data_IF_886492204897
#
_entry.id   IF_886492204897
#
_cell.length_a   1.000
_cell.length_b   1.000
_cell.length_c   1.000
_cell.angle_alpha   90.00
_cell.angle_beta   90.00
_cell.angle_gamma   90.00
#
_symmetry.space_group_name_H-M   'P 1'
#
loop_
_entity.id
_entity.type
_entity.pdbx_description
1 polymer ?
#
# COMPACT_ATOMS: atom_id res chain seq x y z
N UNK A 1 18.83 0.92 18.92
CA UNK A 1 17.65 1.37 17.95
C UNK A 1 17.25 -0.07 17.94
N UNK A 2 15.66 0.33 17.92
CA UNK A 2 14.61 -0.91 18.06
C UNK A 2 14.49 -1.59 16.37
N UNK A 3 14.59 -2.97 15.88
CA UNK A 3 14.28 -2.94 15.07
C UNK A 3 12.43 -3.35 14.79
N UNK A 4 12.25 -3.62 15.93
CA UNK A 4 10.54 -3.85 15.86
C UNK A 4 9.98 -2.47 15.36
N UNK A 5 10.18 -1.57 15.45
CA UNK A 5 9.67 -0.72 14.49
C UNK A 5 9.83 -0.43 12.71
N UNK A 6 10.73 -1.43 12.59
CA UNK A 6 10.37 -1.49 10.81
C UNK A 6 9.77 -2.65 10.61
N UNK A 7 9.58 -3.66 11.48
CA UNK A 7 8.77 -4.81 11.47
C UNK A 7 7.76 -4.12 11.24
N UNK A 8 6.72 -3.79 12.11
CA UNK A 8 5.26 -3.49 12.04
C UNK A 8 4.86 -2.65 10.43
N UNK A 9 5.30 -1.96 9.84
CA UNK A 9 5.06 -1.35 8.46
C UNK A 9 5.31 -2.26 7.68
N UNK A 10 5.95 -3.15 7.64
CA UNK A 10 6.28 -3.72 6.07
C UNK A 10 5.51 -5.04 6.19
N UNK A 11 5.27 -5.66 7.47
CA UNK A 11 4.70 -6.65 7.79
C UNK A 11 3.77 -7.14 7.69
N UNK A 12 2.86 -6.11 8.13
CA UNK A 12 0.96 -5.63 8.68
C UNK A 12 0.19 -5.78 6.97
N UNK A 13 -0.79 -6.44 7.32
CA UNK A 13 -1.69 -6.63 6.14
C UNK A 13 -2.12 -5.04 5.84
N UNK A 14 -1.91 -4.67 4.53
CA UNK A 14 -2.33 -3.39 4.43
C UNK A 14 -3.28 -3.36 3.51
N UNK A 15 -4.56 -4.43 3.37
CA UNK A 15 -5.08 -4.70 2.90
C UNK A 15 -6.30 -3.59 2.63
N UNK A 16 -6.48 -2.74 3.91
CA UNK A 16 -7.32 -1.44 4.11
C UNK A 16 -5.77 0.01 3.53
N UNK A 17 -5.88 0.32 2.76
CA UNK A 17 -4.77 1.52 2.44
C UNK A 17 -5.21 2.98 3.75
N UNK A 18 -6.31 3.27 3.66
CA UNK A 18 -6.51 4.75 3.95
C UNK A 18 -8.00 4.36 4.61
N UNK A 19 -8.31 3.52 5.47
CA UNK A 19 -9.51 2.99 6.19
C UNK A 19 -10.48 2.39 5.24
N UNK A 20 -12.08 2.39 5.67
CA UNK A 20 -13.59 2.62 5.18
C UNK A 20 -13.58 3.37 4.17
N UNK A 21 -14.19 3.44 3.01
CA UNK A 21 -14.36 4.31 1.78
C UNK A 21 -14.94 5.14 2.46
N UNK A 22 -15.15 5.93 3.45
CA UNK A 22 -16.30 7.43 4.04
C UNK A 22 -14.92 7.79 4.16
N UNK A 23 -13.39 7.48 5.44
CA UNK A 23 -12.55 8.02 5.54
C UNK A 23 -11.62 8.33 4.30
N UNK A 24 -11.50 7.59 3.21
CA UNK A 24 -10.62 7.75 1.75
C UNK A 24 -11.02 8.83 1.43
N UNK A 25 -12.69 9.10 0.90
CA UNK A 25 -13.04 10.37 0.47
C UNK A 25 -13.27 11.09 1.23
N UNK A 26 -13.27 11.32 2.20
CA UNK A 26 -12.85 12.55 3.53
C UNK A 26 -11.29 12.84 3.08
N UNK A 27 -10.13 11.65 3.34
CA UNK A 27 -9.00 12.04 3.26
C UNK A 27 -9.08 12.71 1.49
N UNK A 28 -9.20 12.13 0.52
CA UNK A 28 -9.48 13.24 -1.20
C UNK A 28 -9.73 14.17 -1.25
N UNK A 29 -10.70 14.53 -0.40
CA UNK A 29 -11.53 15.90 -0.10
C UNK A 29 -10.48 17.19 0.39
N UNK A 30 -9.92 15.82 1.40
CA UNK A 30 -8.72 16.88 1.99
C UNK A 30 -7.18 17.11 1.98
N UNK A 31 -6.81 16.20 1.09
CA UNK A 31 -5.36 15.80 0.72
C UNK A 31 -4.48 16.95 0.50
N UNK A 32 -4.61 17.80 -0.05
CA UNK A 32 -3.80 18.88 -0.40
C UNK A 32 -3.86 20.20 0.85
N UNK A 33 -4.63 20.26 1.65
CA UNK A 33 -4.68 20.50 3.19
C UNK A 33 -4.01 19.86 4.13
N UNK A 34 -4.23 18.38 3.86
CA UNK A 34 -3.00 18.02 4.73
C UNK A 34 -1.63 17.77 4.17
N UNK A 35 -1.44 17.23 3.45
CA UNK A 35 0.29 17.40 2.57
C UNK A 35 0.54 19.30 3.15
N UNK A 36 0.14 19.96 2.38
CA UNK A 36 0.46 21.33 3.05
C UNK A 36 0.61 21.18 4.59
N UNK A 37 -0.26 21.12 5.62
CA UNK A 37 0.16 20.66 6.75
C UNK A 37 1.67 19.97 7.13
N UNK A 38 1.81 18.62 6.69
CA UNK A 38 2.91 18.03 6.82
C UNK A 38 3.88 18.72 6.22
N UNK A 39 3.86 19.42 4.95
CA UNK A 39 4.84 20.24 4.36
C UNK A 39 5.37 21.12 5.54
N UNK A 40 4.65 21.91 6.06
CA UNK A 40 4.94 23.13 6.90
C UNK A 40 5.54 22.43 8.61
N UNK A 41 5.37 21.48 8.68
CA UNK A 41 5.71 20.42 10.07
C UNK A 41 7.21 19.98 9.51
N UNK A 42 7.48 19.27 8.34
CA UNK A 42 8.57 18.91 8.30
C UNK A 42 9.67 20.36 8.18
N UNK A 43 9.47 21.36 7.13
CA UNK A 43 9.82 22.63 7.52
C UNK A 43 10.64 23.10 8.53
N UNK A 44 9.42 22.92 9.64
CA UNK A 44 9.54 23.35 11.01
C UNK A 44 10.42 22.73 11.73
N UNK A 45 10.48 21.28 11.72
CA UNK A 45 11.34 20.46 12.14
C UNK A 45 12.42 20.09 11.00
N UNK A 46 13.76 20.09 11.16
CA UNK A 46 14.60 19.75 10.03
C UNK A 46 14.94 18.47 10.06
N UNK A 47 14.44 17.90 11.49
CA UNK A 47 15.28 16.33 11.79
C UNK A 47 13.85 15.24 11.39
N UNK A 48 13.12 16.19 11.31
CA UNK A 48 11.64 15.26 10.98
C UNK A 48 11.72 14.70 9.30
N UNK A 49 12.07 15.16 8.45
CA UNK A 49 12.37 14.72 7.30
C UNK A 49 13.23 13.48 7.16
N UNK A 50 14.63 13.62 8.40
CA UNK A 50 15.13 12.44 8.11
C UNK A 50 14.94 11.51 8.56
N UNK A 51 14.14 11.69 9.64
CA UNK A 51 13.59 10.60 10.56
C UNK A 51 12.74 9.84 10.15
N UNK A 52 11.61 10.45 9.03
CA UNK A 52 10.48 9.99 8.47
C UNK A 52 11.28 9.29 7.23
N UNK A 53 11.71 9.72 6.49
CA UNK A 53 12.79 9.02 5.23
C UNK A 53 13.86 7.55 6.16
N UNK A 54 14.23 7.73 6.96
CA UNK A 54 14.95 6.89 7.80
C UNK A 54 13.82 5.65 7.95
N UNK A 55 12.64 5.88 8.50
CA UNK A 55 11.25 5.22 8.74
C UNK A 55 10.70 4.47 7.32
N UNK A 56 11.16 4.79 6.45
CA UNK A 56 9.96 4.07 5.21
C UNK A 56 9.21 5.56 4.58
N UNK A 57 9.21 6.70 5.09
CA UNK A 57 7.91 7.61 5.07
C UNK A 57 8.62 8.74 4.26
N UNK A 58 8.63 8.74 2.82
CA UNK A 58 8.86 9.94 2.07
C UNK A 58 7.52 10.90 1.83
N UNK A 59 7.38 11.73 2.11
CA UNK A 59 6.13 12.35 2.48
C UNK A 59 5.77 12.65 0.54
N UNK A 60 6.57 12.79 -0.26
CA UNK A 60 6.39 12.84 -1.90
C UNK A 60 5.60 11.37 -1.82
N UNK A 61 6.11 10.33 -1.80
CA UNK A 61 5.59 8.88 -2.04
C UNK A 61 4.27 8.91 -1.54
N UNK A 62 4.08 8.70 -0.10
CA UNK A 62 2.61 9.24 0.02
C UNK A 62 1.59 9.83 -0.24
N UNK A 63 2.27 11.10 -0.78
CA UNK A 63 1.09 11.91 -1.48
C UNK A 63 0.80 10.95 -2.73
N UNK A 64 1.90 10.67 -3.83
CA UNK A 64 1.61 10.19 -4.60
C UNK A 64 0.98 8.62 -5.31
N UNK A 65 0.99 7.93 -3.44
CA UNK A 65 0.32 6.73 -3.18
C UNK A 65 -1.40 7.35 -3.17
N UNK A 66 -1.09 8.06 -1.85
CA UNK A 66 -3.19 8.81 -1.98
C UNK A 66 -3.81 9.11 -3.34
N UNK A 67 -2.52 9.87 -4.00
CA UNK A 67 -3.38 10.83 -5.23
C UNK A 67 -3.65 9.01 -6.26
N UNK A 68 -2.77 7.90 -6.38
CA UNK A 68 -3.21 6.94 -6.89
C UNK A 68 -4.91 6.65 -6.53
N UNK A 69 -5.04 6.35 -5.76
CA UNK A 69 -6.25 5.99 -4.61
C UNK A 69 -7.80 6.83 -4.73
N UNK A 70 -6.98 8.17 -4.90
CA UNK A 70 -8.03 9.11 -5.44
C UNK A 70 -8.92 9.39 -7.15
N UNK A 71 -7.71 9.54 -7.39
CA UNK A 71 -8.34 9.24 -8.74
C UNK A 71 -9.10 8.05 -9.37
N UNK A 72 -8.99 7.31 -8.63
CA UNK A 72 -10.06 5.49 -8.97
C UNK A 72 -10.28 5.04 -7.43
N UNK A 73 -11.20 6.22 -6.90
CA UNK A 73 -11.78 5.99 -5.71
C UNK A 73 -13.19 5.03 -5.23
N UNK A 74 -13.47 4.98 -6.45
CA UNK A 74 -14.86 3.54 -6.89
C UNK A 74 -14.20 2.52 -7.06
N UNK A 75 -12.97 2.56 -7.74
CA UNK A 75 -12.24 1.24 -7.64
C UNK A 75 -11.62 0.75 -6.47
N UNK A 76 -10.99 1.47 -5.06
CA UNK A 76 -10.71 1.50 -3.42
C UNK A 76 -11.61 0.62 -3.13
N UNK A 77 -13.19 1.18 -3.23
CA UNK A 77 -14.23 0.68 -2.68
C UNK A 77 -14.32 -1.06 -2.81
N UNK A 78 -14.04 -1.36 -4.43
CA UNK A 78 -14.36 -2.70 -4.86
C UNK A 78 -12.78 -3.35 -4.30
N UNK A 79 -12.25 -2.43 -4.16
CA UNK A 79 -11.11 -3.35 -3.61
C UNK A 79 -11.05 -3.66 -2.10
N UNK A 80 -11.33 -2.77 -1.23
CA UNK A 80 -11.84 -3.58 0.05
C UNK A 80 -12.60 -4.53 0.35
N UNK A 81 -13.60 -4.60 -0.45
CA UNK A 81 -14.70 -5.91 -0.65
C UNK A 81 -13.57 -7.45 -1.08
N UNK A 82 -12.57 -6.86 -1.46
CA UNK A 82 -11.99 -7.95 -2.50
C UNK A 82 -11.18 -8.43 -1.46
N UNK A 83 -10.02 -7.43 -0.82
CA UNK A 83 -9.01 -7.49 -0.13
C UNK A 83 -9.68 -8.07 1.48
N UNK A 84 -10.98 -7.82 1.84
CA UNK A 84 -11.40 -8.18 3.15
C UNK A 84 -11.31 -9.49 3.51
N UNK A 85 -11.07 -10.45 2.51
CA UNK A 85 -11.43 -12.04 2.46
C UNK A 85 -9.31 -12.40 2.39
N UNK A 86 -8.91 -12.60 3.69
CA UNK A 86 -7.47 -12.86 3.58
C UNK A 86 -6.93 -14.20 2.70
N UNK A 87 -6.29 -14.33 2.03
CA UNK A 87 -6.37 -15.73 1.67
C UNK A 87 -4.91 -16.40 2.32
N UNK A 88 -4.91 -17.89 2.25
CA UNK A 88 -3.83 -18.66 2.67
C UNK A 88 -2.63 -18.58 2.06
N UNK A 89 -2.71 -18.50 0.67
CA UNK A 89 -1.33 -17.85 0.28
C UNK A 89 -0.53 -16.46 0.66
N UNK A 90 -1.74 -15.54 1.07
CA UNK A 90 -1.00 -13.65 1.64
C UNK A 90 -0.84 -14.36 3.21
N UNK A 91 -1.51 -15.15 4.21
CA UNK A 91 -0.70 -15.10 5.13
C UNK A 91 0.26 -16.12 5.47
N UNK A 92 0.36 -16.55 4.56
CA UNK A 92 2.16 -17.76 4.23
C UNK A 92 3.32 -16.57 3.97
N UNK A 93 2.32 -15.50 2.92
CA UNK A 93 3.69 -14.47 2.56
C UNK A 93 4.22 -13.69 3.51
N UNK A 94 3.22 -13.23 4.58
CA UNK A 94 3.05 -12.05 5.88
C UNK A 94 4.38 -13.05 6.42
N UNK A 95 3.86 -14.12 6.78
CA UNK A 95 4.56 -14.85 7.61
C UNK A 95 5.87 -15.59 7.26
N UNK A 96 6.12 -15.97 6.36
CA UNK A 96 7.73 -15.42 6.01
C UNK A 96 8.49 -14.17 5.70
N UNK A 97 7.66 -13.25 5.18
CA UNK A 97 8.26 -11.94 5.48
C UNK A 97 8.67 -11.43 6.85
N UNK A 98 7.70 -11.72 7.84
CA UNK A 98 7.85 -11.79 9.18
C UNK A 98 9.36 -12.72 9.86
N UNK A 99 9.49 -13.68 9.38
CA UNK A 99 10.83 -14.46 9.62
C UNK A 99 11.86 -13.49 9.09
N UNK A 100 11.65 -13.52 7.70
CA UNK A 100 12.96 -13.02 7.46
C UNK A 100 12.87 -11.35 7.79
N UNK A 101 13.01 -10.62 8.31
CA UNK A 101 12.96 -9.44 8.54
C UNK A 101 13.51 -9.69 9.97
N UNK A 102 12.90 -10.77 11.31
CA UNK A 102 13.61 -11.02 12.24
C UNK A 102 14.92 -11.34 11.92
N UNK A 103 14.99 -12.43 11.10
CA UNK A 103 16.65 -12.84 10.95
C UNK A 103 17.04 -11.49 10.13
N UNK A 104 16.63 -10.97 10.24
CA UNK A 104 17.93 -9.67 9.40
C UNK A 104 17.90 -9.02 10.46
N UNK A 105 16.78 -8.75 11.11
CA UNK A 105 17.15 -8.26 12.25
C UNK A 105 18.33 -8.36 13.20
N UNK A 106 18.20 -9.81 13.11
CA UNK A 106 19.47 -10.91 13.76
C UNK A 106 20.48 -11.00 13.51
N UNK A 107 20.59 -10.55 12.43
CA UNK A 107 22.10 -10.34 11.51
C UNK A 107 22.15 -8.78 11.55
N UNK A 108 21.64 -8.28 12.04
CA UNK A 108 22.11 -6.91 11.93
C UNK A 108 22.88 -6.36 13.27
N UNK A 109 22.05 -7.37 14.60
CA UNK A 109 22.89 -7.40 15.87
C UNK A 109 24.18 -8.19 16.16
N UNK A 110 24.17 -9.17 15.71
CA UNK A 110 25.31 -10.16 15.40
C UNK A 110 26.33 -10.21 14.66
N UNK A 111 25.76 -9.95 13.49
CA UNK A 111 27.21 -9.26 12.44
C UNK A 111 27.74 -8.48 12.05
N UNK A 112 26.91 -6.79 13.02
CA UNK A 112 27.25 -5.90 12.65
C UNK A 112 27.09 -5.49 11.10
N UNK A 113 26.23 -5.73 10.74
CA UNK A 113 26.07 -5.81 9.03
C UNK A 113 26.19 -4.08 8.58
N UNK A 114 27.01 -3.74 7.90
CA UNK A 114 27.09 -2.49 7.14
C UNK A 114 25.67 -1.74 6.79
N UNK A 115 25.53 -0.70 7.02
CA UNK A 115 24.36 -0.09 6.20
C UNK A 115 23.54 -0.26 5.26
N UNK A 116 24.44 -0.46 4.05
CA UNK A 116 24.29 -0.93 2.79
C UNK A 116 23.99 -2.21 2.98
N UNK A 117 24.95 -3.27 3.70
CA UNK A 117 23.86 -4.55 3.39
C UNK A 117 23.16 -4.80 4.08
N UNK A 118 22.54 -4.35 5.29
CA UNK A 118 21.15 -3.85 6.02
C UNK A 118 20.25 -3.30 5.02
N UNK A 119 20.62 -2.45 4.20
CA UNK A 119 19.25 -1.89 2.95
C UNK A 119 19.33 -2.81 1.71
N UNK A 120 20.11 -3.62 1.51
CA UNK A 120 20.16 -4.31 0.36
C UNK A 120 18.72 -5.64 0.82
N UNK A 121 19.73 -5.98 1.76
CA UNK A 121 18.39 -7.36 2.38
C UNK A 121 17.11 -6.56 2.44
N UNK A 122 16.99 -5.65 3.76
CA UNK A 122 15.76 -5.35 3.45
C UNK A 122 14.83 -5.05 2.43
N UNK A 123 15.38 -4.32 1.40
CA UNK A 123 14.68 -3.94 0.03
C UNK A 123 14.54 -4.87 -0.53
N UNK A 124 15.00 -6.15 -0.80
CA UNK A 124 15.31 -7.44 -1.16
C UNK A 124 13.85 -8.26 -0.37
N UNK A 125 13.50 -8.14 0.73
CA UNK A 125 12.51 -8.83 1.54
C UNK A 125 11.34 -8.12 1.11
N UNK A 126 10.96 -6.86 1.30
CA UNK A 126 9.91 -5.63 0.87
C UNK A 126 9.32 -6.18 -0.59
N UNK A 127 10.29 -6.36 -1.49
CA UNK A 127 10.09 -6.47 -3.33
C UNK A 127 9.31 -8.14 -3.27
N UNK A 128 10.32 -9.10 -2.52
CA UNK A 128 9.53 -10.80 -2.19
C UNK A 128 8.75 -10.18 -1.92
N UNK A 129 8.16 -10.29 -0.50
CA UNK A 129 6.42 -9.65 0.20
C UNK A 129 5.83 -9.31 -0.88
N UNK A 130 5.73 -8.13 -1.58
CA UNK A 130 5.01 -7.57 -2.45
C UNK A 130 4.53 -8.03 -3.61
N UNK A 131 5.70 -8.85 -4.19
CA UNK A 131 5.37 -9.88 -4.84
C UNK A 131 4.71 -11.17 -4.70
N UNK A 132 4.51 -12.01 -3.21
CA UNK A 132 3.75 -12.53 -2.89
C UNK A 132 2.52 -12.18 -2.69
N UNK A 133 2.04 -11.16 -2.01
CA UNK A 133 1.22 -10.76 -1.71
C UNK A 133 0.48 -10.30 -3.18
N UNK A 134 0.72 -9.60 -4.02
CA UNK A 134 0.36 -9.21 -5.49
C UNK A 134 0.05 -10.61 -5.98
N UNK A 135 0.86 -11.31 -5.89
CA UNK A 135 0.76 -12.82 -6.27
C UNK A 135 -1.05 -13.85 -6.07
N UNK A 136 -0.88 -13.65 -4.59
CA UNK A 136 -2.13 -14.02 -3.95
C UNK A 136 -3.08 -13.29 -4.30
N UNK A 137 -3.21 -11.97 -4.30
CA UNK A 137 -4.64 -11.58 -4.77
C UNK A 137 -4.89 -11.36 -6.37
N UNK A 138 -3.68 -11.60 -7.02
CA UNK A 138 -4.52 -12.11 -8.49
C UNK A 138 -5.07 -12.82 -8.37
N UNK A 139 -5.49 -14.10 -7.38
CA UNK A 139 -5.96 -15.29 -7.64
C UNK A 139 -7.36 -15.12 -7.13
N UNK A 140 -8.15 -13.99 -6.79
CA UNK A 140 -9.28 -13.77 -6.20
C UNK A 140 -9.79 -12.79 -6.10
N UNK A 141 -9.09 -11.46 -6.72
CA UNK A 141 -9.33 -10.31 -7.17
C UNK A 141 -9.22 -10.16 -8.65
N UNK A 142 -9.96 -8.93 -9.11
CA UNK A 142 -9.71 -8.83 -10.33
C UNK A 142 -8.68 -7.57 -10.89
N UNK A 143 -8.39 -7.81 -11.93
CA UNK A 143 -7.03 -7.37 -12.40
C UNK A 143 -6.80 -5.85 -12.49
N UNK A 144 -7.68 -5.26 -12.50
CA UNK A 144 -8.06 -3.25 -12.13
C UNK A 144 -8.02 -3.28 -10.89
N UNK A 145 -8.66 -3.87 -9.54
CA UNK A 145 -8.07 -4.04 -8.32
C UNK A 145 -6.94 -3.98 -7.96
N UNK A 146 -6.57 -5.01 -8.37
CA UNK A 146 -4.44 -6.05 -8.09
C UNK A 146 -3.92 -4.57 -8.25
N UNK A 147 -3.92 -4.03 -9.58
CA UNK A 147 -3.05 -3.20 -10.61
C UNK A 147 -3.17 -1.78 -9.73
N UNK A 148 -4.53 -1.50 -9.06
CA UNK A 148 -4.92 -0.06 -8.43
C UNK A 148 -3.57 -0.55 -6.62
N UNK A 149 -3.89 -1.32 -6.11
CA UNK A 149 -3.10 -1.56 -5.38
C UNK A 149 -1.58 -1.77 -5.55
N UNK A 150 -1.32 -2.47 -6.95
CA UNK A 150 0.01 -2.87 -7.45
C UNK A 150 0.89 -0.78 -7.40
N UNK A 151 0.01 0.07 -8.19
CA UNK A 151 1.11 1.06 -8.60
C UNK A 151 0.73 2.01 -6.98
N UNK A 152 -0.17 1.67 -5.87
CA UNK A 152 -0.20 2.44 -4.92
C UNK A 152 1.07 1.84 -4.47
N UNK A 153 0.92 0.49 -3.91
CA UNK A 153 2.50 0.37 -3.32
C UNK A 153 3.51 0.44 -3.65
N UNK A 154 3.65 0.73 -5.45
CA UNK A 154 4.73 1.07 -6.04
C UNK A 154 5.00 2.35 -5.62
N UNK A 155 4.38 2.89 -5.29
CA UNK A 155 4.61 4.82 -5.04
C UNK A 155 4.97 4.67 -3.55
N UNK A 156 4.89 3.95 -2.65
CA UNK A 156 5.07 3.96 -1.35
C UNK A 156 6.57 3.40 -1.14
N UNK A 157 7.27 2.67 -2.20
CA UNK A 157 8.79 2.02 -1.93
C UNK A 157 9.49 3.47 -2.65
N UNK A 158 10.66 3.32 -1.22
CA UNK A 158 11.51 4.13 -1.30
C UNK A 158 12.15 4.29 -2.48
N UNK A 159 13.24 5.50 -2.46
CA UNK A 159 13.60 5.88 -3.53
C UNK A 159 15.20 4.93 -3.56
N UNK A 160 15.81 4.63 -2.50
CA UNK A 160 16.91 4.12 -1.93
C UNK A 160 16.52 2.47 -2.57
N UNK A 161 15.30 2.17 -2.40
CA UNK A 161 14.94 0.90 -2.56
C UNK A 161 14.89 0.47 -3.96
N UNK A 162 14.07 1.21 -4.68
CA UNK A 162 14.24 1.80 -6.07
C UNK A 162 15.82 1.54 -6.47
N UNK A 163 16.71 1.89 -6.05
CA UNK A 163 18.21 2.16 -6.70
C UNK A 163 18.94 1.04 -6.25
N UNK A 164 18.36 0.22 -5.16
CA UNK A 164 19.17 -0.93 -4.89
C UNK A 164 19.23 -2.09 -5.74
N UNK A 165 17.27 -2.30 -6.05
CA UNK A 165 17.26 -3.74 -6.44
C UNK A 165 16.17 -3.01 -7.74
N UNK A 166 16.77 -2.49 -8.97
CA UNK A 166 16.59 -2.01 -9.76
C UNK A 166 15.49 -2.98 -10.77
N UNK A 167 15.87 -4.13 -11.09
CA UNK A 167 15.36 -5.03 -11.42
C UNK A 167 13.95 -5.55 -10.97
N UNK A 168 14.19 -5.87 -9.89
CA UNK A 168 12.88 -5.92 -8.91
C UNK A 168 12.07 -4.91 -9.34
N UNK A 169 12.29 -3.95 -9.05
CA UNK A 169 11.46 -2.68 -9.11
C UNK A 169 11.01 -2.68 -10.66
N UNK A 170 11.81 -2.97 -12.14
CA UNK A 170 11.33 -2.82 -12.89
C UNK A 170 10.03 -3.61 -13.31
N UNK A 171 10.35 -4.75 -13.01
CA UNK A 171 9.53 -6.29 -12.83
C UNK A 171 8.09 -6.31 -12.45
N UNK A 172 8.00 -5.30 -11.17
CA UNK A 172 7.18 -5.66 -10.16
C UNK A 172 6.29 -4.28 -10.73
N UNK A 173 6.93 -2.96 -10.55
CA UNK A 173 6.33 -1.64 -10.84
C UNK A 173 6.42 -1.25 -11.90
N UNK A 174 6.55 -1.90 -13.11
CA UNK A 174 6.51 -1.36 -14.12
C UNK A 174 4.92 -0.69 -14.64
N UNK A 175 5.26 0.21 -15.35
CA UNK A 175 3.38 0.91 -15.60
C UNK A 175 2.62 -0.32 -16.57
N UNK A 176 3.13 -0.96 -16.98
CA UNK A 176 2.09 -2.11 -17.79
C UNK A 176 1.41 -3.32 -16.96
N UNK A 177 1.92 -3.50 -15.48
CA UNK A 177 1.18 -3.97 -14.24
C UNK A 177 0.48 -3.32 -13.47
N UNK A 178 0.16 -1.66 -13.70
CA UNK A 178 -1.10 -1.14 -13.11
C UNK A 178 -1.94 -1.52 -13.60
N UNK A 179 -2.47 -1.77 -15.14
CA UNK A 179 -3.56 -2.53 -15.49
C UNK A 179 -4.51 -0.96 -15.40
N UNK A 180 -4.02 0.23 -15.84
CA UNK A 180 -4.33 1.50 -15.76
C UNK A 180 -6.12 1.42 -16.78
N UNK A 181 -5.52 0.82 -18.08
CA UNK A 181 -6.50 0.84 -18.85
C UNK A 181 -7.96 -0.12 -18.79
N UNK A 182 -7.48 -0.97 -17.20
CA UNK A 182 -9.28 -1.84 -17.23
C UNK A 182 -9.50 -0.90 -15.97
N UNK A 183 -9.18 0.61 -15.83
CA UNK A 183 -9.88 1.06 -14.46
C UNK A 183 -11.08 2.00 -15.03
N UNK A 184 -12.15 1.95 -15.93
CA UNK A 184 -12.36 2.96 -16.36
C UNK A 184 -13.50 3.78 -15.53
N UNK A 185 -13.31 4.66 -15.83
CA UNK A 185 -14.16 6.18 -14.73
C UNK A 185 -13.53 6.67 -13.32
N UNK A 186 -13.08 7.46 -13.55
CA UNK A 186 -12.36 8.81 -12.36
C UNK A 186 -11.60 9.74 -12.60
N UNK A 187 -11.19 10.87 -14.09
CA UNK A 187 -11.04 11.90 -13.77
C UNK A 187 -10.74 11.93 -15.87
N UNK A 188 -11.75 13.16 -15.69
CA UNK A 188 -12.28 13.72 -17.23
C UNK A 188 -10.61 14.32 -17.82
N UNK A 189 -10.51 13.74 -18.89
CA UNK A 189 -9.87 14.69 -20.31
C UNK A 189 -11.08 14.59 -21.82
N UNK A 190 -11.37 15.38 -22.00
CA UNK A 190 -11.84 15.69 -23.27
C UNK A 190 -11.73 14.63 -24.42
N UNK A 191 -12.54 14.30 -24.82
CA UNK A 191 -13.19 13.71 -26.39
C UNK A 191 -14.17 13.31 -26.44
N UNK A 192 -15.18 14.46 -26.95
CA UNK A 192 -16.32 13.87 -27.48
C UNK A 192 -16.45 12.79 -28.71
N UNK A 193 -16.79 11.93 -28.55
CA UNK A 193 -18.00 11.33 -30.06
C UNK A 193 -18.55 10.69 -29.43
N UNK A 194 -19.93 10.86 -30.27
CA UNK A 194 -21.22 10.03 -29.67
C UNK A 194 -20.60 8.66 -30.92
N UNK A 195 -21.15 7.55 -30.08
CA UNK A 195 -22.27 7.02 -30.94
C UNK A 195 -23.35 5.99 -29.79
N UNK A 196 -24.37 6.45 -29.55
CA UNK A 196 -25.68 5.35 -29.45
C UNK A 196 -25.39 3.85 -29.94
N UNK A 197 -25.52 2.53 -29.38
CA UNK A 197 -26.91 1.87 -29.54
C UNK A 197 -27.50 0.89 -28.51
N UNK A 198 -28.61 0.49 -28.38
CA UNK A 198 -29.63 -0.24 -27.48
C UNK A 198 -28.63 -1.57 -27.33
N UNK A 199 -29.06 -2.37 -26.01
CA UNK A 199 -29.37 -3.69 -26.13
C UNK A 199 -29.66 -4.43 -24.58
N UNK A 200 -30.96 -4.62 -24.22
CA UNK A 200 -31.39 -5.12 -22.94
C UNK A 200 -30.98 -6.78 -22.93
N UNK A 201 -30.95 -7.16 -21.69
CA UNK A 201 -31.31 -8.34 -21.07
C UNK A 201 -30.87 -8.50 -19.23
N UNK A 202 -31.94 -9.39 -18.89
CA UNK A 202 -31.98 -9.90 -18.13
C UNK A 202 -31.56 -11.20 -17.46
N UNK A 203 -31.02 -11.85 -16.36
CA UNK A 203 -30.10 -12.60 -15.95
C UNK A 203 -30.15 -12.97 -14.76
N UNK A 204 -31.45 -13.61 -13.71
CA UNK A 204 -31.44 -13.74 -12.69
C UNK A 204 -30.96 -14.99 -12.58
N UNK A 205 -29.85 -15.34 -11.53
CA UNK A 205 -29.39 -16.39 -11.06
C UNK A 205 -29.33 -16.73 -9.48
N UNK A 206 -29.60 -17.68 -8.80
CA UNK A 206 -29.89 -18.16 -7.27
C UNK A 206 -28.36 -18.29 -6.46
N UNK A 207 -28.04 -17.72 -5.25
CA UNK A 207 -27.20 -18.20 -4.28
C UNK A 207 -27.43 -19.14 -3.25
N UNK A 208 -27.32 -20.29 -3.05
CA UNK A 208 -27.15 -21.00 -1.94
C UNK A 208 -26.16 -20.45 -1.14
N UNK A 209 -26.64 -20.39 0.11
CA UNK A 209 -25.87 -20.20 1.10
C UNK A 209 -25.58 -21.33 2.22
N UNK A 210 -24.51 -22.15 2.17
CA UNK A 210 -23.77 -22.61 3.54
C UNK A 210 -23.00 -22.46 4.40
N UNK A 211 -23.20 -22.45 5.55
CA UNK A 211 -22.14 -22.24 6.54
C UNK A 211 -20.75 -21.52 7.11
N UNK A 212 -20.35 -21.10 7.98
CA UNK A 212 -19.27 -21.40 8.78
C UNK A 212 -18.32 -21.35 8.78
N UNK A 213 -17.91 -20.35 9.77
CA UNK A 213 -16.76 -20.35 10.68
C UNK A 213 -15.61 -19.11 10.98
N UNK A 214 -15.11 -18.46 11.87
CA UNK A 214 -14.08 -18.63 12.25
C UNK A 214 -13.00 -17.48 11.65
N UNK A 215 -13.43 -16.44 11.73
CA UNK A 215 -12.15 -14.92 11.59
C UNK A 215 -11.58 -14.55 12.64
N UNK A 216 -10.67 -15.14 12.81
CA UNK A 216 -9.80 -14.15 13.80
C UNK A 216 -9.42 -12.97 13.20
N UNK A 217 -9.82 -11.58 13.63
CA UNK A 217 -9.41 -10.14 14.17
C UNK A 217 -8.14 -10.21 13.22
N UNK A 218 -7.43 -10.01 12.27
CA UNK A 218 -6.22 -9.33 11.78
C UNK A 218 -6.74 -7.73 12.49
N UNK A 219 -6.14 -7.18 12.69
CA UNK A 219 -5.98 -5.53 12.87
C UNK A 219 -4.66 -5.06 11.94
N UNK A 220 -5.86 -4.77 11.14
CA UNK A 220 -5.18 -3.80 9.40
C UNK A 220 -4.68 -2.60 10.05
N UNK A 221 -3.19 -2.43 9.65
CA UNK A 221 -2.93 -0.93 10.10
C UNK A 221 -2.74 -0.21 9.10
N UNK A 222 -3.85 0.49 9.01
CA UNK A 222 -3.99 1.79 8.66
C UNK A 222 -3.38 2.42 8.13
N UNK A 223 -2.68 3.42 7.24
CA UNK A 223 -1.67 4.50 6.92
C UNK A 223 -1.75 5.26 8.01
N UNK A 224 -3.29 5.80 8.16
CA UNK A 224 -3.82 6.79 8.94
C UNK A 224 -3.47 6.66 10.22
N UNK A 225 -3.46 5.48 10.76
CA UNK A 225 -2.60 5.36 12.13
C UNK A 225 -1.40 5.68 12.19
N UNK A 226 -0.79 5.13 11.53
CA UNK A 226 0.77 5.99 11.01
C UNK A 226 1.15 7.27 11.14
N UNK A 227 0.34 8.07 10.38
CA UNK A 227 0.28 9.53 9.91
C UNK A 227 -0.40 10.36 10.97
N UNK A 228 -0.90 9.71 12.13
CA UNK A 228 -1.75 10.41 12.98
C UNK A 228 -0.41 9.82 14.19
N UNK A 229 -0.31 8.88 14.57
CA UNK A 229 0.86 8.93 15.59
C UNK A 229 2.21 9.56 15.10
N UNK A 230 2.70 9.54 14.00
CA UNK A 230 3.60 10.51 13.38
C UNK A 230 3.29 11.94 14.14
N UNK A 231 2.37 12.25 13.55
CA UNK A 231 1.81 13.53 13.97
C UNK A 231 1.66 14.24 15.73
N UNK A 232 1.47 13.12 16.10
CA UNK A 232 1.74 12.68 17.73
C UNK A 232 2.67 12.57 18.52
N UNK A 233 3.58 12.28 18.01
CA UNK A 233 5.09 11.63 18.06
C UNK A 233 5.95 13.48 17.90
N UNK A 234 5.46 14.12 16.82
CA UNK A 234 6.14 15.33 16.63
C UNK A 234 5.85 16.64 17.73
N UNK A 235 4.39 16.45 18.03
CA UNK A 235 3.18 16.98 18.88
C UNK A 235 3.96 17.22 20.36
N UNK A 236 4.44 15.88 20.83
CA UNK A 236 4.84 15.95 22.08
C UNK A 236 6.38 16.21 22.29
N UNK A 237 7.02 16.19 20.98
CA UNK A 237 8.54 16.50 21.01
C UNK A 237 8.73 18.09 21.33
N UNK A 238 7.44 18.70 20.91
CA UNK A 238 7.92 20.64 21.10
C UNK A 238 7.19 20.66 22.61
#
# INVERSE_FOLDING_TARGET
MKPDMFLMNITHDRSDFMGDIAMAKSLCNSKGAVFQCMTQVMETCKAAESVLSYWGHQQSSVEQAVNVICNDIQLYDKGLKCFANGNPALQRCISDTESKMMDLADKQVQKKLSPDAYFRDFCGIHFEQLRCELGGWKQTCGSDVVGLKTEFECRLIQTHCKNLQVQNYQELCGESKFAKNLRAGGGGGSSATDQSTSGTNIGNVNSGQTGGNGGASSTSGSIFALLLSAVAAVALML
#
